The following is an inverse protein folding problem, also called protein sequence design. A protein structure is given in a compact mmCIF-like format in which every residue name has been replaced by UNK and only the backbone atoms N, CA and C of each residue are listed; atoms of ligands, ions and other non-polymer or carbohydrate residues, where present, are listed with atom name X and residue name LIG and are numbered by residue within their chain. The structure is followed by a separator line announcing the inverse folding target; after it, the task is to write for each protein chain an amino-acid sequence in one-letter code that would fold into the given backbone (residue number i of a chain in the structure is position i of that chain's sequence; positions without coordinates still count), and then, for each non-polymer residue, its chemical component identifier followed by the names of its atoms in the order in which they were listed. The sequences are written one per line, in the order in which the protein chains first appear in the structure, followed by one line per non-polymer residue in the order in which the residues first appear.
data_IF_234085063693
#
_entry.id   IF_234085063693
#
_cell.length_a   1.000
_cell.length_b   1.000
_cell.length_c   1.000
_cell.angle_alpha   90.00
_cell.angle_beta   90.00
_cell.angle_gamma   90.00
#
_symmetry.space_group_name_H-M   'P 1'
#
loop_
_entity.id
_entity.type
_entity.pdbx_description
1 polymer ?
#
# COMPACT_ATOMS: atom_id res chain seq x y z
N UNK A 1 4.21 -4.98 -5.62
CA UNK A 1 2.62 -4.91 -5.05
C UNK A 1 2.14 -6.08 -5.59
N UNK A 2 0.82 -5.59 -5.33
CA UNK A 2 -0.09 -6.82 -4.99
C UNK A 2 -0.75 -7.52 -6.60
N UNK A 3 -0.35 -7.04 -7.47
CA UNK A 3 -0.20 -7.63 -9.00
C UNK A 3 1.07 -8.21 -9.82
N UNK A 4 2.59 -7.93 -9.31
CA UNK A 4 3.65 -8.60 -8.99
C UNK A 4 3.25 -10.09 -8.37
N UNK A 5 2.28 -10.11 -7.38
CA UNK A 5 2.19 -11.61 -6.50
C UNK A 5 0.97 -12.36 -7.43
N UNK A 6 0.51 -11.70 -8.05
CA UNK A 6 -0.71 -12.58 -8.55
C UNK A 6 0.21 -13.15 -10.48
N UNK A 7 1.47 -12.14 -10.25
CA UNK A 7 1.71 -12.41 -11.98
C UNK A 7 2.92 -14.02 -11.56
N UNK A 8 3.51 -14.07 -10.13
CA UNK A 8 4.16 -14.74 -9.03
C UNK A 8 3.34 -16.20 -9.26
N UNK A 9 2.11 -16.05 -8.51
CA UNK A 9 1.65 -17.04 -8.31
C UNK A 9 0.72 -17.84 -9.21
N UNK A 10 0.72 -16.67 -10.93
CA UNK A 10 0.33 -17.42 -12.12
C UNK A 10 1.44 -18.13 -12.47
N UNK A 11 2.62 -17.69 -12.82
CA UNK A 11 4.00 -18.52 -12.86
C UNK A 11 4.40 -19.90 -12.01
N UNK A 12 4.26 -19.49 -10.62
CA UNK A 12 3.92 -21.28 -9.53
C UNK A 12 3.32 -21.66 -10.42
N UNK A 13 1.70 -21.94 -10.28
CA UNK A 13 0.52 -22.03 -10.74
C UNK A 13 1.00 -22.92 -12.43
N UNK A 14 1.34 -21.85 -13.33
CA UNK A 14 1.71 -22.69 -14.84
C UNK A 14 2.44 -23.71 -14.34
N UNK A 15 3.63 -23.29 -14.24
CA UNK A 15 4.29 -24.82 -13.56
C UNK A 15 4.42 -25.84 -13.08
N UNK A 16 3.11 -26.02 -11.50
CA UNK A 16 3.06 -26.82 -11.12
C UNK A 16 1.40 -27.44 -10.27
N UNK A 17 0.61 -26.55 -11.51
CA UNK A 17 -0.85 -27.03 -11.25
C UNK A 17 -1.36 -26.17 -12.75
N UNK A 18 -1.36 -26.53 -13.83
CA UNK A 18 -1.68 -25.25 -14.59
C UNK A 18 -3.30 -25.43 -14.95
N UNK A 19 -4.37 -26.18 -14.49
CA UNK A 19 -5.24 -26.21 -14.53
C UNK A 19 -6.07 -25.55 -13.57
N UNK A 20 -5.72 -24.84 -12.87
CA UNK A 20 -6.15 -24.13 -11.48
C UNK A 20 -6.11 -22.53 -12.11
N UNK A 21 -7.01 -22.07 -11.36
CA UNK A 21 -7.55 -20.47 -12.15
C UNK A 21 -7.25 -19.80 -10.55
N UNK A 22 -6.77 -18.13 -10.74
CA UNK A 22 -6.91 -17.43 -10.11
C UNK A 22 -7.85 -16.08 -9.93
N UNK A 23 -8.81 -15.98 -9.19
CA UNK A 23 -9.71 -15.05 -9.86
C UNK A 23 -9.24 -13.62 -8.63
N UNK A 24 -8.75 -12.64 -9.04
CA UNK A 24 -8.43 -11.97 -8.53
C UNK A 24 -9.98 -10.30 -8.08
N UNK A 25 -10.30 -10.00 -6.81
CA UNK A 25 -11.52 -9.17 -6.31
C UNK A 25 -10.53 -8.27 -6.17
N UNK A 26 -9.99 -6.74 -7.18
CA UNK A 26 -9.62 -5.40 -6.90
C UNK A 26 -10.90 -4.56 -6.13
N UNK A 27 -10.44 -3.75 -4.99
CA UNK A 27 -11.99 -2.94 -4.81
C UNK A 27 -11.67 -1.58 -5.83
N UNK A 28 -10.25 -0.94 -6.31
CA UNK A 28 -9.84 -0.17 -7.67
C UNK A 28 -10.76 -0.62 -9.27
N UNK A 29 -10.90 0.59 -9.44
CA UNK A 29 -11.74 0.64 -10.71
C UNK A 29 -10.99 0.16 -11.79
N UNK A 30 -9.65 -0.33 -11.76
CA UNK A 30 -8.74 -0.70 -12.46
C UNK A 30 -7.12 -0.54 -11.46
N UNK A 31 -6.14 -1.48 -12.25
CA UNK A 31 -4.99 -1.66 -12.00
C UNK A 31 -4.24 -0.14 -11.71
N UNK A 32 -3.91 0.05 -10.55
CA UNK A 32 -4.02 1.11 -10.07
C UNK A 32 -2.02 1.65 -10.33
N UNK A 33 -1.03 1.31 -10.91
CA UNK A 33 0.21 0.77 -11.29
C UNK A 33 0.96 0.08 -12.51
N UNK A 34 1.08 0.65 -13.61
CA UNK A 34 1.29 -0.20 -14.93
C UNK A 34 0.22 -1.08 -15.53
N UNK A 35 -1.08 -0.66 -14.99
CA UNK A 35 -1.77 -1.79 -15.70
C UNK A 35 -2.22 -2.08 -17.14
N UNK A 36 -1.83 -1.11 -18.35
CA UNK A 36 -1.72 -1.86 -19.58
C UNK A 36 -0.09 -3.33 -19.55
N UNK A 37 0.74 -2.74 -18.71
CA UNK A 37 1.95 -4.05 -18.84
C UNK A 37 1.42 -4.83 -17.95
N UNK A 38 0.73 -5.08 -17.36
CA UNK A 38 0.47 -6.04 -16.57
C UNK A 38 -0.62 -6.80 -17.46
N UNK A 39 -1.22 -6.34 -17.90
CA UNK A 39 -2.78 -6.51 -18.56
C UNK A 39 -2.07 -7.65 -19.96
N UNK A 40 -1.53 -6.92 -20.54
CA UNK A 40 -0.23 -7.35 -21.50
C UNK A 40 0.49 -8.28 -21.39
N UNK A 41 1.13 -8.55 -20.55
CA UNK A 41 1.69 -9.50 -19.91
C UNK A 41 0.79 -10.99 -19.32
N UNK A 42 -0.20 -10.65 -18.48
CA UNK A 42 -1.46 -11.83 -18.39
C UNK A 42 -1.92 -12.45 -19.28
N UNK A 43 -2.16 -11.45 -20.60
CA UNK A 43 -3.14 -12.51 -21.72
C UNK A 43 -1.97 -13.11 -22.35
N UNK A 44 -0.48 -12.59 -22.40
CA UNK A 44 0.52 -13.03 -23.14
C UNK A 44 1.34 -14.47 -22.35
N UNK A 45 1.35 -14.52 -21.10
CA UNK A 45 1.78 -15.82 -20.38
C UNK A 45 0.77 -16.39 -19.97
N UNK A 46 -0.09 -15.88 -19.30
CA UNK A 46 -1.06 -16.41 -18.04
C UNK A 46 -2.75 -16.28 -18.40
N UNK A 47 -2.74 -16.89 -19.92
CA UNK A 47 -4.12 -16.52 -20.88
C UNK A 47 -5.10 -17.73 -20.18
N UNK A 48 -6.28 -17.48 -20.13
CA UNK A 48 -7.08 -17.73 -19.19
C UNK A 48 -7.15 -18.57 -17.63
N UNK A 49 -6.15 -18.10 -17.46
CA UNK A 49 -5.64 -18.44 -15.85
C UNK A 49 -5.82 -17.29 -14.90
N UNK A 50 -5.70 -16.15 -15.13
CA UNK A 50 -6.14 -15.26 -14.36
C UNK A 50 -7.56 -14.06 -14.39
N UNK A 51 -8.46 -14.67 -14.16
CA UNK A 51 -9.52 -13.95 -14.10
C UNK A 51 -10.05 -12.23 -13.50
N UNK A 52 -9.80 -11.41 -13.05
CA UNK A 52 -9.32 -10.17 -12.81
C UNK A 52 -10.90 -9.52 -12.37
N UNK A 53 -11.52 -8.97 -11.68
CA UNK A 53 -12.57 -8.13 -11.17
C UNK A 53 -12.59 -7.02 -10.77
N UNK A 54 -12.32 -6.21 -11.57
CA UNK A 54 -11.91 -4.65 -11.06
C UNK A 54 -13.61 -4.03 -10.31
N UNK A 55 -13.05 -3.02 -9.31
CA UNK A 55 -14.40 -2.47 -8.95
C UNK A 55 -14.87 -3.55 -7.79
N UNK A 56 -14.36 -4.93 -7.56
CA UNK A 56 -15.02 -5.86 -6.53
C UNK A 56 -14.46 -5.97 -5.17
N UNK A 57 -14.64 -4.82 -4.42
CA UNK A 57 -14.22 -4.64 -2.90
C UNK A 57 -14.57 -5.48 -1.83
N UNK A 58 -13.83 -6.61 -1.37
CA UNK A 58 -14.09 -8.30 -0.11
C UNK A 58 -14.95 -6.89 1.05
N UNK A 59 -15.78 -6.82 1.37
CA UNK A 59 -17.02 -6.73 2.37
C UNK A 59 -16.76 -7.38 3.22
N UNK A 60 -16.93 -8.58 3.51
CA UNK A 60 -16.97 -10.18 4.29
C UNK A 60 -15.93 -11.42 3.97
N UNK A 61 -15.37 -11.96 4.90
CA UNK A 61 -14.43 -13.02 4.70
C UNK A 61 -14.96 -14.42 5.66
N UNK A 62 -15.39 -15.35 4.62
CA UNK A 62 -15.48 -16.72 5.82
C UNK A 62 -14.25 -17.78 5.43
N UNK A 63 -13.69 -17.59 6.68
CA UNK A 63 -12.09 -18.74 6.55
C UNK A 63 -12.72 -19.89 6.62
N UNK A 64 -13.54 -20.22 7.22
CA UNK A 64 -14.53 -21.93 7.75
C UNK A 64 -15.36 -22.48 6.22
N UNK A 65 -15.45 -21.73 5.37
CA UNK A 65 -16.23 -21.67 4.31
C UNK A 65 -14.99 -21.48 2.30
N UNK A 66 -14.01 -21.00 3.24
CA UNK A 66 -13.71 -20.02 2.24
C UNK A 66 -13.93 -19.46 1.29
N UNK A 67 -14.86 -18.77 1.56
CA UNK A 67 -15.44 -17.60 0.82
C UNK A 67 -15.06 -16.43 1.40
N UNK A 68 -15.33 -15.66 0.16
CA UNK A 68 -15.00 -13.99 0.13
C UNK A 68 -16.16 -13.57 -0.61
N UNK A 69 -16.73 -12.75 -0.34
CA UNK A 69 -18.23 -11.43 -0.69
C UNK A 69 -17.44 -10.06 -0.58
N UNK A 70 -18.19 -9.45 -1.74
CA UNK A 70 -17.49 -8.51 -2.42
C UNK A 70 -19.56 -7.63 -2.27
N UNK A 71 -20.16 -8.23 -2.13
CA UNK A 71 -21.58 -7.68 -2.16
C UNK A 71 -22.70 -7.71 -3.44
N UNK A 72 -21.51 -8.03 -4.08
CA UNK A 72 -22.17 -8.17 -5.78
C UNK A 72 -21.97 -9.94 -6.08
N UNK A 73 -21.08 -10.20 -5.49
CA UNK A 73 -21.00 -11.81 -5.66
C UNK A 73 -20.17 -12.40 -4.22
N UNK A 74 -20.37 -13.77 -4.19
CA UNK A 74 -19.42 -14.65 -2.93
C UNK A 74 -18.87 -15.54 -4.30
N UNK A 75 -17.41 -15.40 -3.46
CA UNK A 75 -16.43 -16.29 -4.68
C UNK A 75 -15.53 -17.51 -3.75
N UNK A 76 -15.64 -18.63 -4.04
CA UNK A 76 -15.20 -19.72 -3.18
C UNK A 76 -13.87 -20.41 -3.70
N UNK A 77 -12.72 -20.21 -2.65
CA UNK A 77 -11.53 -20.41 -3.45
C UNK A 77 -10.88 -21.78 -2.60
N UNK A 78 -10.09 -22.38 -3.02
CA UNK A 78 -9.00 -23.59 -2.21
C UNK A 78 -7.85 -22.53 -1.24
N UNK A 79 -7.90 -21.55 -1.83
CA UNK A 79 -6.84 -20.55 -1.11
C UNK A 79 -7.07 -19.27 -1.22
N UNK A 80 -7.30 -18.55 -0.56
CA UNK A 80 -7.36 -16.94 -0.22
C UNK A 80 -6.58 -16.53 0.26
N UNK A 81 -6.04 -15.60 -1.07
CA UNK A 81 -4.84 -14.72 -0.17
C UNK A 81 -5.43 -13.09 -0.14
N UNK A 82 -5.55 -12.69 1.30
CA UNK A 82 -6.24 -11.29 1.19
C UNK A 82 -5.23 -10.50 1.62
N UNK A 83 -5.39 -9.32 1.01
CA UNK A 83 -4.52 -8.00 1.32
C UNK A 83 -5.52 -7.07 1.90
N UNK A 84 -5.31 -7.08 3.23
CA UNK A 84 -6.46 -5.97 3.93
C UNK A 84 -6.15 -4.66 3.54
N UNK A 85 -7.04 -3.41 3.77
CA UNK A 85 -6.65 -2.18 3.88
C UNK A 85 -5.43 -1.27 4.72
N UNK A 86 -4.25 -0.83 4.16
CA UNK A 86 -3.43 -0.54 5.08
C UNK A 86 -3.42 0.82 5.79
N UNK A 87 -3.21 1.06 7.25
CA UNK A 87 -2.68 2.40 7.59
C UNK A 87 -1.79 2.09 8.93
N UNK A 88 -1.76 3.35 9.40
CA UNK A 88 -0.62 3.77 10.39
C UNK A 88 -0.78 2.13 11.98
N UNK A 89 0.60 2.25 11.81
CA UNK A 89 0.52 0.97 13.01
C UNK A 89 -0.29 1.30 14.43
N UNK A 90 -0.45 0.40 15.21
CA UNK A 90 -0.88 0.70 16.06
C UNK A 90 -0.52 1.39 17.23
N UNK A 91 1.12 1.63 17.35
CA UNK A 91 1.28 2.50 17.97
C UNK A 91 1.26 4.20 17.65
N UNK A 92 0.95 4.61 16.72
CA UNK A 92 0.50 5.73 15.96
C UNK A 92 -1.03 5.93 16.75
N UNK A 93 -1.76 4.90 16.65
CA UNK A 93 -3.29 5.03 16.94
C UNK A 93 -3.19 5.30 18.62
N UNK A 94 -2.25 4.41 19.02
CA UNK A 94 -2.41 4.65 20.81
C UNK A 94 -1.53 6.14 21.39
N UNK A 95 -0.77 6.60 20.15
CA UNK A 95 -0.10 8.02 20.64
C UNK A 95 -1.07 9.04 20.45
N UNK A 96 -2.50 8.74 19.81
CA UNK A 96 -3.20 9.75 19.36
C UNK A 96 -2.86 10.70 18.17
N UNK A 97 -1.82 9.97 17.08
CA UNK A 97 -1.48 11.03 16.14
C UNK A 97 -2.14 10.57 14.93
N UNK A 98 -3.24 9.82 15.03
CA UNK A 98 -3.55 9.93 13.31
C UNK A 98 -4.66 10.70 13.16
N UNK A 99 -4.77 10.95 12.41
CA UNK A 99 -5.84 11.77 11.82
C UNK A 99 -7.04 11.40 11.78
N UNK A 100 -8.45 12.38 11.49
CA UNK A 100 -9.50 12.25 11.25
C UNK A 100 -10.14 11.06 10.54
N UNK A 101 -9.41 10.75 9.58
CA UNK A 101 -10.08 9.42 8.51
C UNK A 101 -9.49 7.72 8.97
N UNK A 102 -9.04 7.92 10.59
CA UNK A 102 -7.99 6.88 11.32
C UNK A 102 -7.21 6.03 10.76
N UNK A 103 -6.66 6.92 9.05
CA UNK A 103 -5.66 5.85 8.62
C UNK A 103 -4.51 5.72 8.83
N UNK A 104 -4.18 7.56 8.27
CA UNK A 104 -2.59 8.06 8.35
C UNK A 104 -2.34 9.03 9.43
N UNK A 105 -1.06 9.73 9.60
CA UNK A 105 -0.51 10.32 10.27
C UNK A 105 -0.49 11.67 9.55
N UNK A 106 -1.04 12.81 9.57
CA UNK A 106 -1.10 14.31 9.23
C UNK A 106 0.18 15.01 9.97
N UNK A 107 1.13 15.41 8.76
CA UNK A 107 2.60 15.68 9.11
C UNK A 107 3.01 17.38 8.24
N UNK A 108 3.81 18.00 9.16
CA UNK A 108 4.39 19.38 8.43
C UNK A 108 5.20 18.57 7.27
N UNK A 109 4.83 19.20 6.01
CA UNK A 109 6.00 18.77 4.72
C UNK A 109 7.25 18.83 4.77
N UNK A 110 7.69 20.14 5.69
CA UNK A 110 8.97 20.22 5.80
C UNK A 110 9.73 19.95 7.25
N UNK A 111 9.20 19.05 8.25
CA UNK A 111 9.61 18.53 9.41
C UNK A 111 9.59 17.79 9.96
N UNK A 112 8.30 17.28 9.01
CA UNK A 112 8.02 15.50 9.66
C UNK A 112 7.24 16.06 11.15
N UNK A 113 7.07 16.78 11.45
CA UNK A 113 6.58 16.94 12.92
C UNK A 113 4.88 16.58 12.56
N UNK A 114 4.14 15.88 13.53
CA UNK A 114 2.50 16.01 13.75
C UNK A 114 1.96 17.35 13.60
N UNK A 115 1.14 17.27 12.96
CA UNK A 115 0.15 18.49 13.22
C UNK A 115 -1.20 18.23 14.32
N UNK A 116 -0.91 17.09 14.71
CA UNK A 116 -1.99 16.84 15.99
C UNK A 116 -0.82 16.91 17.46
N UNK A 117 0.53 16.29 17.57
CA UNK A 117 1.02 16.46 18.66
C UNK A 117 2.36 17.11 18.50
N UNK A 118 2.62 18.08 19.40
CA UNK A 118 3.74 18.87 18.99
C UNK A 118 5.16 17.59 19.60
N UNK A 119 6.08 18.26 19.20
CA UNK A 119 7.69 17.60 19.51
C UNK A 119 7.77 16.12 19.11
N UNK A 120 6.28 15.69 18.10
CA UNK A 120 6.38 14.41 17.85
C UNK A 120 6.43 14.39 16.41
N UNK A 121 7.61 13.23 15.81
CA UNK A 121 8.30 13.07 14.31
C UNK A 121 7.40 12.33 13.53
N UNK A 122 6.61 11.56 12.83
CA UNK A 122 6.93 10.72 11.82
C UNK A 122 6.92 10.90 10.58
N UNK A 123 7.42 9.63 10.28
CA UNK A 123 7.88 9.23 8.92
C UNK A 123 7.72 7.95 8.28
N UNK A 124 7.95 7.56 6.83
CA UNK A 124 7.68 6.65 6.70
C UNK A 124 6.54 6.48 6.16
N UNK A 125 5.40 5.37 5.94
CA UNK A 125 4.55 4.67 5.78
C UNK A 125 3.29 5.37 6.39
N UNK A 126 3.59 5.25 7.59
CA UNK A 126 2.51 5.77 8.24
C UNK A 126 2.31 7.69 8.26
N UNK A 127 2.67 8.24 7.78
CA UNK A 127 2.60 9.71 7.60
C UNK A 127 1.92 10.16 6.36
N UNK A 128 1.00 10.90 5.97
CA UNK A 128 0.37 11.66 4.66
C UNK A 128 1.64 12.58 4.41
N UNK A 129 2.83 12.28 3.67
CA UNK A 129 3.19 12.61 2.87
C UNK A 129 3.17 13.45 1.77
N UNK A 130 2.03 14.08 1.17
CA UNK A 130 1.78 14.61 -0.02
C UNK A 130 2.26 13.53 -1.52
N UNK A 131 3.01 13.79 -2.50
CA UNK A 131 3.03 13.18 -3.17
C UNK A 131 3.72 12.28 -3.45
N UNK A 132 4.90 12.15 -2.23
CA UNK A 132 5.91 11.17 -2.18
C UNK A 132 5.13 9.65 -1.75
N UNK A 133 5.46 8.65 -2.46
CA UNK A 133 5.00 7.23 -2.66
C UNK A 133 6.01 6.85 -1.23
N UNK A 134 4.73 5.76 -0.81
CA UNK A 134 5.18 4.78 0.83
C UNK A 134 5.82 3.85 0.25
N UNK A 135 6.93 3.80 0.19
CA UNK A 135 8.26 3.38 -0.09
C UNK A 135 9.42 3.45 0.97
N UNK A 136 10.29 2.12 0.82
CA UNK A 136 11.49 2.39 1.94
C UNK A 136 12.67 3.21 1.59
N UNK A 137 12.25 3.92 0.19
CA UNK A 137 13.40 5.21 -0.01
C UNK A 137 13.07 6.10 0.01
N UNK A 138 11.46 6.45 0.06
CA UNK A 138 10.96 7.43 0.38
C UNK A 138 10.64 7.97 1.84
N UNK A 139 11.18 6.94 2.60
CA UNK A 139 11.24 6.63 4.48
C UNK A 139 12.29 7.08 4.44
N UNK A 140 13.37 6.70 4.29
CA UNK A 140 14.96 6.85 4.05
C UNK A 140 15.20 8.56 4.02
N UNK A 141 14.49 9.12 2.85
CA UNK A 141 14.72 10.34 2.21
C UNK A 141 13.92 11.72 3.67
N UNK A 142 12.70 10.93 3.83
CA UNK A 142 12.18 11.79 4.58
C UNK A 142 12.77 11.46 6.43
N UNK A 143 13.57 10.76 6.34
CA UNK A 143 14.21 10.22 7.83
C UNK A 143 15.39 11.48 7.85
N UNK A 144 15.99 11.77 6.71
CA UNK A 144 17.43 12.49 6.73
C UNK A 144 17.19 13.80 6.62
N UNK A 145 15.93 14.06 5.93
CA UNK A 145 15.57 15.83 6.05
C UNK A 145 14.82 16.13 7.50
N UNK A 146 13.85 14.91 7.97
CA UNK A 146 13.49 15.19 9.52
C UNK A 146 14.38 15.36 11.11
N UNK A 147 15.43 14.62 10.69
CA UNK A 147 16.72 14.38 11.64
C UNK A 147 17.25 16.16 11.35
N UNK A 148 17.10 16.46 10.20
CA UNK A 148 18.32 17.60 10.12
C UNK A 148 17.22 18.89 10.29
N UNK A 149 15.61 18.65 10.10
CA UNK A 149 15.45 19.55 10.66
C UNK A 149 14.51 19.60 12.31
N UNK A 150 14.86 18.67 12.78
CA UNK A 150 14.93 18.58 14.18
C UNK A 150 16.07 19.26 15.32
N UNK A 151 17.12 19.08 14.51
CA UNK A 151 18.30 19.83 14.83
C UNK A 151 17.97 21.21 14.77
N UNK A 152 17.81 22.06 13.62
CA UNK A 152 17.29 23.43 12.84
C UNK A 152 16.46 23.81 14.27
N UNK A 153 15.64 23.13 14.63
CA UNK A 153 14.22 23.61 15.60
C UNK A 153 14.95 23.48 17.33
N UNK A 154 15.50 22.35 17.45
CA UNK A 154 16.20 22.79 18.84
C UNK A 154 17.60 23.71 18.75
N UNK A 155 18.62 24.19 17.83
CA UNK A 155 18.54 25.09 17.70
C UNK A 155 18.29 26.69 17.05
N UNK A 156 16.85 26.65 17.52
CA UNK A 156 16.08 28.09 17.14
C UNK A 156 16.36 28.55 15.88
N UNK A 157 17.15 27.45 15.05
CA UNK A 157 16.98 27.96 13.15
C UNK A 157 15.95 27.56 12.87
N UNK A 158 15.69 28.57 11.61
CA UNK A 158 14.62 28.23 10.26
C UNK A 158 14.70 26.91 9.79
N UNK A 159 13.52 26.31 9.69
CA UNK A 159 13.94 25.03 8.52
C UNK A 159 14.30 24.91 7.39
N UNK A 160 15.19 24.23 6.83
CA UNK A 160 15.63 23.92 5.78
C UNK A 160 14.80 23.53 4.76
N UNK A 161 14.57 23.88 3.59
CA UNK A 161 13.61 23.44 2.42
C UNK A 161 14.12 21.91 2.02
N UNK A 162 13.25 20.78 2.29
CA UNK A 162 13.49 19.32 1.95
C UNK A 162 13.76 19.08 0.57
N UNK A 163 14.97 18.47 -0.20
CA UNK A 163 15.32 17.60 -0.76
C UNK A 163 14.87 16.65 -1.17
N UNK A 164 13.66 15.93 -1.21
CA UNK A 164 12.86 14.70 -1.03
C UNK A 164 13.59 13.56 -2.56
N UNK A 165 13.70 12.71 -2.25
CA UNK A 165 14.10 12.02 -3.31
C UNK A 165 13.39 10.53 -3.30
N UNK A 166 12.96 9.79 -4.41
CA UNK A 166 12.24 8.28 -4.21
C UNK A 166 12.68 7.64 -5.85
N UNK A 167 13.12 6.39 -5.76
CA UNK A 167 13.48 5.61 -6.70
C UNK A 167 12.70 4.13 -6.31
N UNK A 168 11.85 3.33 -7.52
CA UNK A 168 11.15 2.71 -7.04
C UNK A 168 11.55 1.40 -9.02
N UNK A 169 11.67 0.65 -8.23
CA UNK A 169 12.22 -0.56 -9.29
C UNK A 169 11.09 -1.08 -9.56
N UNK A 170 10.68 -1.46 -10.81
CA UNK A 170 9.50 -2.59 -10.78
C UNK A 170 8.55 -2.14 -12.73
#
# INVERSE_FOLDING_TARGET
GPYERISMFAWHLKNNNPTAKIIVLDANPDIVSKGPLFKKAWAKHYEGMIDYHAANKVTKVDHKKRTVDTGVEEVKGDLINLVPPQKAGLIAHKAGVVGEDKKWCPVNQLSFESTIAKDVHIIGDACIAGAMPKSGYSANSQAKVCATNIVQLMNGKDLIDPSHTNVCYS
#
